data_IF_631121585579
#
_entry.id   IF_631121585579
#
_cell.length_a   1.000
_cell.length_b   1.000
_cell.length_c   1.000
_cell.angle_alpha   90.00
_cell.angle_beta   90.00
_cell.angle_gamma   90.00
#
_symmetry.space_group_name_H-M   'P 1'
#
loop_
_entity.id
_entity.type
_entity.pdbx_description
1 polymer ?
#
# COMPACT_ATOMS: atom_id res chain seq x y z
N UNK A 1 9.11 10.49 -15.85
CA UNK A 1 8.55 10.30 -14.34
C UNK A 1 8.61 8.96 -14.21
N UNK A 2 9.45 8.90 -13.06
CA UNK A 2 9.47 7.24 -12.71
C UNK A 2 8.78 7.44 -11.39
N UNK A 3 7.75 6.70 -11.32
CA UNK A 3 6.57 6.66 -10.45
C UNK A 3 7.17 5.40 -9.19
N UNK A 4 7.30 5.86 -7.69
CA UNK A 4 8.31 4.96 -7.17
C UNK A 4 6.87 3.67 -6.55
N UNK A 5 7.31 2.42 -6.28
CA UNK A 5 6.38 1.39 -5.84
C UNK A 5 7.09 0.61 -4.92
N UNK A 6 6.28 -0.05 -3.67
CA UNK A 6 6.81 -0.53 -3.14
C UNK A 6 5.79 -2.09 -3.00
N UNK A 7 7.12 -3.03 -2.83
CA UNK A 7 6.07 -4.34 -2.93
C UNK A 7 6.02 -4.83 -1.29
N UNK A 8 4.35 -5.07 -1.40
CA UNK A 8 4.06 -5.85 0.32
C UNK A 8 3.20 -7.31 -0.24
N UNK A 9 3.10 -7.87 1.09
CA UNK A 9 2.38 -9.21 1.16
C UNK A 9 1.01 -8.91 1.31
N UNK A 10 0.21 -9.31 0.21
CA UNK A 10 -0.98 -9.03 1.40
C UNK A 10 -1.56 -9.50 2.85
N UNK A 11 -2.38 -8.74 3.72
CA UNK A 11 -2.26 -9.76 4.91
C UNK A 11 -3.53 -10.45 4.87
N UNK A 12 -4.04 -10.92 4.21
CA UNK A 12 -5.49 -11.67 3.58
C UNK A 12 -5.22 -12.59 3.19
N UNK A 13 -4.22 -12.77 1.98
CA UNK A 13 -4.32 -13.98 1.24
C UNK A 13 -2.83 -14.27 1.28
N UNK A 14 -1.91 -13.75 1.18
CA UNK A 14 -0.14 -13.48 1.73
C UNK A 14 0.29 -13.19 0.41
N UNK A 15 -0.26 -13.32 -1.12
CA UNK A 15 0.17 -13.27 -2.06
C UNK A 15 0.60 -11.60 -2.71
N UNK A 16 1.34 -11.23 -3.36
CA UNK A 16 2.33 -10.09 -3.58
C UNK A 16 1.73 -8.88 -4.08
N UNK A 17 1.81 -7.82 -3.76
CA UNK A 17 0.94 -6.78 -4.00
C UNK A 17 1.64 -5.84 -4.07
N UNK A 18 1.39 -4.13 -4.75
CA UNK A 18 2.47 -2.94 -5.29
C UNK A 18 1.32 -1.66 -4.50
N UNK A 19 2.16 -1.07 -4.06
CA UNK A 19 1.40 0.19 -3.65
C UNK A 19 2.72 1.25 -4.48
N UNK A 20 1.82 2.46 -5.25
CA UNK A 20 2.74 3.94 -5.64
C UNK A 20 2.62 4.72 -4.49
N UNK A 21 4.51 5.15 -4.37
CA UNK A 21 5.03 6.08 -3.52
C UNK A 21 5.34 7.29 -4.23
N UNK A 22 3.68 8.22 -5.05
CA UNK A 22 4.16 8.98 -5.53
C UNK A 22 4.17 10.23 -3.89
N UNK A 23 4.97 11.61 -4.60
CA UNK A 23 5.44 12.75 -3.67
C UNK A 23 4.25 13.44 -3.17
N UNK A 24 3.03 13.50 -3.95
CA UNK A 24 1.84 13.93 -3.52
C UNK A 24 0.95 13.49 -2.47
N UNK A 25 1.13 12.06 -2.37
CA UNK A 25 0.66 11.37 -1.75
C UNK A 25 1.06 10.55 -0.39
N UNK A 26 2.14 11.53 -0.04
CA UNK A 26 3.12 11.22 1.19
C UNK A 26 2.29 11.68 2.49
N UNK A 27 2.10 10.65 3.66
CA UNK A 27 1.14 10.71 4.89
C UNK A 27 -0.07 10.46 4.43
N UNK A 28 -0.61 10.05 3.52
CA UNK A 28 -1.83 9.88 2.79
C UNK A 28 -2.61 8.75 3.38
N UNK A 29 -3.79 8.18 3.85
CA UNK A 29 -4.27 6.91 3.84
C UNK A 29 -4.59 6.74 2.78
N UNK A 30 -4.12 5.08 1.87
CA UNK A 30 -5.07 4.67 0.74
C UNK A 30 -5.89 3.60 1.06
N UNK A 31 -6.73 3.21 0.13
CA UNK A 31 -7.71 1.71 0.22
C UNK A 31 -7.10 1.28 -0.99
N UNK A 32 -6.60 0.05 -1.27
CA UNK A 32 -6.57 -0.58 -2.45
C UNK A 32 -6.60 -2.47 -1.99
N UNK A 33 -7.61 -2.79 -2.94
CA UNK A 33 -8.01 -3.78 -3.23
C UNK A 33 -6.77 -4.88 -3.56
N UNK A 34 -6.43 -6.15 -2.96
CA UNK A 34 -5.66 -7.21 -3.36
C UNK A 34 -6.22 -7.51 -4.67
N UNK A 35 -5.07 -7.80 -5.95
CA UNK A 35 -4.86 -8.01 -7.02
C UNK A 35 -5.49 -9.62 -7.33
N UNK A 36 -5.59 -9.91 -6.27
CA UNK A 36 -6.01 -11.62 -5.87
C UNK A 36 -7.12 -11.82 -5.49
N UNK A 37 -6.90 -11.32 -4.29
CA UNK A 37 -8.56 -12.32 -3.22
C UNK A 37 -9.46 -10.74 -3.34
N UNK A 38 -9.06 -9.70 -3.98
CA UNK A 38 -10.44 -8.73 -3.90
C UNK A 38 -10.87 -7.98 -2.63
N UNK A 39 -9.75 -8.57 -1.69
CA UNK A 39 -10.28 -8.42 0.04
C UNK A 39 -9.37 -6.79 -0.15
N UNK A 40 -10.21 -5.43 0.76
CA UNK A 40 -9.75 -3.97 0.85
C UNK A 40 -8.52 -4.22 1.75
N UNK A 41 -7.39 -3.54 2.01
CA UNK A 41 -5.99 -3.35 2.12
C UNK A 41 -5.91 -2.04 2.16
N UNK A 42 -5.80 -1.44 3.87
CA UNK A 42 -5.55 0.33 4.09
C UNK A 42 -4.25 0.28 4.02
N UNK A 43 -3.33 1.47 3.77
CA UNK A 43 -2.07 0.95 3.33
C UNK A 43 -1.98 2.54 3.71
N UNK A 44 -0.93 3.10 4.80
CA UNK A 44 -0.50 3.95 5.45
C UNK A 44 0.19 4.55 4.30
N UNK A 45 0.51 5.75 3.65
CA UNK A 45 1.60 6.01 2.70
C UNK A 45 2.73 6.87 3.92
N UNK A 46 3.97 6.63 4.19
CA UNK A 46 5.08 7.47 4.67
C UNK A 46 5.19 8.76 4.68
N UNK A 47 5.64 9.78 5.30
CA UNK A 47 5.52 10.94 5.34
C UNK A 47 7.00 11.83 4.99
N UNK A 48 7.74 9.91 4.16
CA UNK A 48 9.04 10.49 4.23
C UNK A 48 9.09 9.26 2.90
N UNK A 49 9.87 9.87 1.75
CA UNK A 49 10.36 8.80 0.86
C UNK A 49 11.30 7.63 1.24
N UNK A 50 11.87 7.97 2.24
CA UNK A 50 13.12 6.99 2.38
C UNK A 50 12.47 6.00 3.88
N UNK A 51 11.09 5.90 3.97
CA UNK A 51 10.19 5.30 5.11
C UNK A 51 9.50 4.10 4.10
N UNK A 52 8.86 3.16 4.20
CA UNK A 52 8.26 1.99 3.92
C UNK A 52 6.79 2.43 4.12
N UNK A 53 6.08 2.43 3.27
CA UNK A 53 4.43 2.14 3.60
C UNK A 53 4.54 1.24 4.59
N UNK A 54 3.01 1.53 5.66
CA UNK A 54 2.71 0.74 6.72
C UNK A 54 1.04 -0.05 6.01
N UNK A 55 1.17 -1.65 5.97
CA UNK A 55 0.65 -2.43 5.68
C UNK A 55 -0.95 -3.07 6.52
N UNK A 56 -2.21 -2.23 6.75
CA UNK A 56 -3.04 -3.01 7.82
C UNK A 56 -4.15 -3.43 6.78
N UNK A 57 -4.93 -4.59 7.56
CA UNK A 57 -6.18 -5.39 6.73
C UNK A 57 -7.15 -4.46 7.37
N UNK A 58 -8.36 -3.85 6.75
CA UNK A 58 -9.38 -3.25 6.53
C UNK A 58 -10.31 -4.28 7.14
N UNK A 59 -10.77 -3.79 8.50
CA UNK A 59 -11.85 -4.40 9.04
C UNK A 59 -13.56 -4.40 8.84
N UNK A 60 -13.66 -3.70 8.44
CA UNK A 60 -15.21 -2.42 8.17
C UNK A 60 -15.82 -2.73 6.76
#
# INVERSE_FOLDING_TARGET
MLTDSQRFSCPWCGEPNWVELEPGDLGQTVIQDCAVCCRAIEIVLPDDPDQPARILADQD
#
